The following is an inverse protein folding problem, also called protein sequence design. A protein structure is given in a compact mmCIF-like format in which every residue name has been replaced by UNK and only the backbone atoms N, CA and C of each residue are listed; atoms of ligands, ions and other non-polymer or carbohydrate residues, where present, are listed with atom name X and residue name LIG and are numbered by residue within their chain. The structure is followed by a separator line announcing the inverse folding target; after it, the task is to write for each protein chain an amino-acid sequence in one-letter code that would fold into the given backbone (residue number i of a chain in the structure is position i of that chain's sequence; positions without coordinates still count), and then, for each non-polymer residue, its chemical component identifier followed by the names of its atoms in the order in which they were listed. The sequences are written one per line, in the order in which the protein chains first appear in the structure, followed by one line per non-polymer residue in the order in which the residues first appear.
data_IF_777535033776
#
_entry.id   IF_777535033776
#
_cell.length_a   1.000
_cell.length_b   1.000
_cell.length_c   1.000
_cell.angle_alpha   90.00
_cell.angle_beta   90.00
_cell.angle_gamma   90.00
#
_symmetry.space_group_name_H-M   'P 1'
#
loop_
_entity.id
_entity.type
_entity.pdbx_description
1 polymer ?
#
# COMPACT_ATOMS: atom_id res chain seq x y z
N UNK A 1 17.75 3.50 9.60
CA UNK A 1 17.22 2.77 8.94
C UNK A 1 18.34 2.68 7.55
N UNK A 2 18.89 1.98 6.76
CA UNK A 2 19.70 2.12 5.34
C UNK A 2 18.76 3.11 4.44
N UNK A 3 19.27 3.74 3.55
CA UNK A 3 18.76 4.47 2.77
C UNK A 3 17.80 3.55 1.83
N UNK A 4 18.63 2.15 1.53
CA UNK A 4 17.44 1.36 0.71
C UNK A 4 16.86 0.57 1.28
N UNK A 5 16.56 0.22 2.87
CA UNK A 5 15.13 0.12 3.09
C UNK A 5 13.99 0.73 3.16
N UNK A 6 14.56 2.06 3.41
CA UNK A 6 13.61 3.31 3.29
C UNK A 6 12.92 3.76 1.93
N UNK A 7 13.84 3.22 1.21
CA UNK A 7 13.92 3.49 -0.45
C UNK A 7 12.27 1.97 -0.45
N UNK A 8 12.80 1.65 -0.60
CA UNK A 8 11.88 -0.71 -0.66
C UNK A 8 10.61 0.26 0.00
N UNK A 9 10.71 0.44 1.18
CA UNK A 9 9.18 0.57 1.81
C UNK A 9 8.36 1.42 0.99
N UNK A 10 9.36 2.81 0.81
CA UNK A 10 8.07 3.55 0.07
C UNK A 10 7.57 3.06 -1.24
N UNK A 11 8.25 2.72 -2.40
CA UNK A 11 8.31 1.17 -3.33
C UNK A 11 7.16 0.49 -3.08
N UNK A 12 7.15 -0.45 -2.02
CA UNK A 12 5.91 -0.69 -1.52
C UNK A 12 4.71 -0.68 -0.82
N UNK A 13 5.01 0.62 -0.34
CA UNK A 13 3.68 1.44 0.49
C UNK A 13 2.90 2.27 -1.00
N UNK A 14 3.65 2.53 -2.28
CA UNK A 14 3.33 3.22 -3.61
C UNK A 14 2.45 1.99 -3.92
N UNK A 15 2.70 1.02 -4.12
CA UNK A 15 2.40 -0.10 -5.05
C UNK A 15 1.34 -0.92 -4.26
N UNK A 16 1.15 -0.72 -2.87
CA UNK A 16 -0.47 -1.02 -2.00
C UNK A 16 -1.00 -0.06 -2.53
N UNK A 17 -0.91 1.08 -2.59
CA UNK A 17 -2.15 2.28 -2.71
C UNK A 17 -2.12 1.79 -4.24
N UNK A 18 -1.32 1.66 -4.95
CA UNK A 18 -2.30 1.46 -6.21
C UNK A 18 -2.71 0.79 -6.67
N UNK A 19 -2.33 -0.63 -6.01
CA UNK A 19 -3.51 -1.83 -6.17
C UNK A 19 -4.88 -1.58 -5.55
N UNK A 20 -4.78 -0.87 -4.41
CA UNK A 20 -6.12 -0.52 -3.66
C UNK A 20 -6.65 0.64 -4.39
N UNK A 21 -6.39 1.12 -5.43
CA UNK A 21 -7.14 2.39 -6.14
C UNK A 21 -7.83 1.74 -6.92
N UNK A 22 -7.08 0.80 -8.10
CA UNK A 22 -7.26 -0.28 -9.12
C UNK A 22 -8.65 -0.92 -8.77
N UNK A 23 -8.84 -1.67 -7.31
CA UNK A 23 -9.77 -2.43 -6.78
C UNK A 23 -10.71 -1.36 -6.64
N UNK A 24 -10.82 -0.07 -5.99
CA UNK A 24 -11.81 0.89 -5.91
C UNK A 24 -12.00 1.31 -7.25
N UNK A 25 -11.97 1.12 -8.23
CA UNK A 25 -12.28 1.38 -9.77
C UNK A 25 -12.45 0.74 -9.97
N UNK A 26 -12.95 -0.69 -9.62
CA UNK A 26 -12.97 -2.05 -10.31
C UNK A 26 -12.43 -2.67 -11.20
N UNK A 27 -10.88 -2.21 -11.54
CA UNK A 27 -10.42 -2.30 -12.46
C UNK A 27 -10.09 -3.73 -12.64
N UNK A 28 -9.69 -3.82 -11.41
CA UNK A 28 -9.56 -5.13 -10.90
C UNK A 28 -10.03 -5.81 -9.85
N UNK A 29 -10.35 -6.64 -9.54
CA UNK A 29 -11.35 -7.76 -8.64
C UNK A 29 -10.63 -8.55 -8.00
N UNK A 30 -10.31 -8.49 -6.80
CA UNK A 30 -9.72 -9.55 -5.72
C UNK A 30 -10.79 -10.12 -5.02
N UNK A 31 -11.28 -11.00 -5.19
CA UNK A 31 -12.81 -11.04 -4.30
C UNK A 31 -11.94 -11.15 -2.68
N UNK A 32 -11.29 -12.07 -2.20
CA UNK A 32 -10.20 -12.22 -1.25
C UNK A 32 -9.68 -11.22 -0.35
N UNK A 33 -9.61 -9.92 -1.00
CA UNK A 33 -8.81 -8.60 -0.72
C UNK A 33 -9.98 -7.34 -0.55
N UNK A 34 -11.36 -7.92 -0.63
CA UNK A 34 -12.65 -6.96 -0.59
C UNK A 34 -12.80 -6.34 1.22
N UNK A 35 -12.65 -7.17 1.78
CA UNK A 35 -13.13 -7.38 3.23
C UNK A 35 -12.09 -6.77 3.98
N UNK A 36 -10.35 -6.66 3.65
CA UNK A 36 -9.27 -6.21 4.06
C UNK A 36 -9.34 -4.63 3.37
N UNK A 37 -9.74 -4.10 2.56
CA UNK A 37 -9.56 -2.88 1.13
C UNK A 37 -9.00 -1.93 2.51
N UNK A 38 -10.01 -1.57 3.34
CA UNK A 38 -9.71 -0.51 4.58
C UNK A 38 -8.09 -0.90 4.96
N UNK A 39 -7.61 -2.02 5.42
CA UNK A 39 -6.88 -2.21 6.02
C UNK A 39 -5.90 -2.02 5.16
N UNK A 40 -5.37 -2.62 4.05
CA UNK A 40 -4.72 -2.23 3.14
C UNK A 40 -4.10 -0.80 3.18
N UNK A 41 -5.10 0.38 2.84
CA UNK A 41 -4.67 1.49 2.85
C UNK A 41 -4.44 2.34 4.28
N UNK A 42 -5.06 1.79 5.78
CA UNK A 42 -3.86 1.87 6.83
C UNK A 42 -2.58 1.52 6.71
N UNK A 43 -2.33 0.62 6.35
CA UNK A 43 -0.67 -0.13 6.43
C UNK A 43 0.26 0.74 5.86
N UNK A 44 -0.41 0.91 4.39
CA UNK A 44 0.38 1.22 3.35
C UNK A 44 0.60 3.01 3.76
N UNK A 45 -0.34 3.81 4.64
CA UNK A 45 -0.22 4.95 5.46
C UNK A 45 0.82 4.90 5.89
N UNK A 46 0.97 3.76 7.13
CA UNK A 46 1.75 3.81 8.05
C UNK A 46 3.02 3.22 7.49
N UNK A 47 3.22 2.37 6.26
CA UNK A 47 4.63 2.13 6.09
C UNK A 47 5.05 3.13 5.60
N UNK A 48 4.38 4.39 4.68
CA UNK A 48 4.83 5.27 3.91
C UNK A 48 5.22 6.48 5.21
N UNK A 49 4.36 6.55 6.40
CA UNK A 49 4.99 7.78 7.49
C UNK A 49 6.25 7.06 8.02
N UNK A 50 6.30 6.07 8.40
CA UNK A 50 7.51 4.74 8.67
C UNK A 50 8.77 5.39 7.74
N UNK A 51 8.28 5.20 6.26
CA UNK A 51 9.57 5.37 5.60
C UNK A 51 10.02 7.06 5.19
N UNK A 52 9.34 7.83 5.97
CA UNK A 52 9.29 9.53 5.58
C UNK A 52 10.32 10.19 7.10
N UNK A 53 10.21 8.90 8.25
CA UNK A 53 10.90 9.35 9.14
C UNK A 53 12.30 8.55 9.28
#
# INVERSE_FOLDING_TARGET
MSSKTRSTLKIVSIILIVLWALMAKAIIVVPMLGPYMFWIVIISFILLLVSSR
#
